data_IF_190745302939
#
_entry.id   IF_190745302939
#
_cell.length_a   1.000
_cell.length_b   1.000
_cell.length_c   1.000
_cell.angle_alpha   90.00
_cell.angle_beta   90.00
_cell.angle_gamma   90.00
#
_symmetry.space_group_name_H-M   'P 1'
#
loop_
_entity.id
_entity.type
_entity.pdbx_description
1 polymer ?
#
# COMPACT_ATOMS: atom_id res chain seq x y z
N UNK A 1 19.67 -15.38 -7.45
CA UNK A 1 19.15 -16.11 -8.48
C UNK A 1 18.19 -17.23 -8.32
N UNK A 2 18.95 -17.93 -6.99
CA UNK A 2 18.28 -19.40 -6.48
C UNK A 2 16.97 -18.71 -5.68
N UNK A 3 15.84 -17.94 -5.37
CA UNK A 3 15.17 -17.46 -4.33
C UNK A 3 13.78 -17.65 -5.65
N UNK A 4 14.15 -17.28 -6.67
CA UNK A 4 13.62 -17.46 -7.67
C UNK A 4 12.76 -19.02 -8.05
N UNK A 5 13.61 -20.06 -7.64
CA UNK A 5 13.36 -21.02 -7.58
C UNK A 5 12.59 -21.78 -6.54
N UNK A 6 12.59 -20.57 -4.90
CA UNK A 6 11.69 -21.22 -4.08
C UNK A 6 10.23 -21.80 -4.58
N UNK A 7 10.06 -23.03 -4.03
CA UNK A 7 8.53 -23.66 -3.72
C UNK A 7 7.43 -22.67 -3.38
N UNK A 8 7.01 -22.46 -3.81
CA UNK A 8 5.39 -21.66 -3.31
C UNK A 8 4.95 -21.96 -1.93
N UNK A 9 5.29 -23.43 -1.09
CA UNK A 9 5.10 -23.63 0.33
C UNK A 9 5.87 -22.54 0.92
N UNK A 10 7.10 -22.82 0.65
CA UNK A 10 8.80 -21.73 1.41
C UNK A 10 8.31 -20.36 0.93
N UNK A 11 7.73 -19.77 -0.08
CA UNK A 11 7.29 -18.65 -0.27
C UNK A 11 6.40 -17.84 0.38
N UNK A 12 5.37 -18.51 0.67
CA UNK A 12 4.37 -18.53 1.56
C UNK A 12 4.94 -18.17 2.92
N UNK A 13 5.58 -19.79 3.43
CA UNK A 13 5.78 -19.50 4.80
C UNK A 13 7.28 -18.30 5.09
N UNK A 14 8.33 -17.80 3.18
CA UNK A 14 8.81 -16.48 3.97
C UNK A 14 7.94 -15.17 3.94
N UNK A 15 6.89 -14.73 3.51
CA UNK A 15 6.20 -13.97 3.57
C UNK A 15 5.32 -14.22 4.50
N UNK A 16 5.54 -14.97 5.82
CA UNK A 16 4.74 -15.24 6.41
C UNK A 16 3.30 -15.54 6.50
N UNK A 17 2.78 -16.76 5.78
CA UNK A 17 2.05 -16.92 5.58
C UNK A 17 0.98 -15.63 4.86
N UNK A 18 1.11 -15.29 4.57
CA UNK A 18 0.48 -14.00 3.81
C UNK A 18 0.18 -14.59 2.56
N UNK A 19 -2.17 -14.30 2.72
CA UNK A 19 -2.12 -14.76 1.71
C UNK A 19 -1.90 -14.30 0.38
N UNK A 20 -1.61 -14.85 -0.73
CA UNK A 20 -0.88 -14.18 -1.70
C UNK A 20 -2.39 -14.47 -2.75
N UNK A 21 -3.17 -13.85 -3.83
CA UNK A 21 -3.93 -13.93 -4.28
C UNK A 21 -3.59 -14.16 -5.81
N UNK A 22 -4.30 -15.43 -6.54
CA UNK A 22 -3.87 -15.46 -7.67
C UNK A 22 -2.95 -16.92 -7.52
N UNK A 23 -2.87 -17.25 -8.75
CA UNK A 23 -2.08 -18.85 -9.11
C UNK A 23 -0.39 -18.01 -9.70
N UNK A 24 0.97 -18.02 -8.87
CA UNK A 24 2.01 -17.85 -9.63
C UNK A 24 2.24 -18.90 -11.08
N UNK A 25 1.87 -18.44 -12.43
CA UNK A 25 2.04 -18.99 -13.50
C UNK A 25 3.48 -19.34 -13.93
N UNK A 26 4.32 -18.04 -13.94
CA UNK A 26 6.03 -17.96 -13.51
C UNK A 26 6.41 -17.42 -12.63
N UNK A 27 7.46 -17.85 -12.38
CA UNK A 27 8.53 -17.34 -11.27
C UNK A 27 9.11 -16.14 -11.34
N UNK A 28 9.31 -15.53 -12.73
CA UNK A 28 10.19 -14.55 -13.42
C UNK A 28 8.92 -13.55 -13.07
N UNK A 29 7.37 -13.39 -13.36
CA UNK A 29 6.69 -13.10 -13.85
C UNK A 29 5.31 -13.39 -12.96
N UNK A 30 5.18 -12.71 -11.48
CA UNK A 30 4.09 -12.63 -10.69
C UNK A 30 2.74 -11.97 -11.16
N UNK A 31 1.44 -12.73 -10.83
CA UNK A 31 0.47 -11.78 -11.46
C UNK A 31 -0.05 -10.68 -10.29
N UNK A 32 -1.17 -10.10 -11.45
CA UNK A 32 -1.30 -8.80 -10.48
C UNK A 32 -1.45 -8.64 -9.51
N UNK A 33 -2.38 -9.77 -8.91
CA UNK A 33 -3.26 -9.58 -7.55
C UNK A 33 -1.81 -10.21 -6.87
N UNK A 34 -0.77 -11.29 -6.68
CA UNK A 34 0.28 -11.40 -6.47
C UNK A 34 1.51 -10.48 -6.17
N UNK A 35 1.70 -9.38 -7.31
CA UNK A 35 2.55 -8.37 -7.82
C UNK A 35 1.61 -7.14 -6.13
N UNK A 36 0.91 -7.10 -5.75
CA UNK A 36 -0.02 -6.28 -5.13
C UNK A 36 0.48 -6.97 -3.86
N UNK A 37 -0.04 -7.84 -3.74
CA UNK A 37 0.38 -8.71 -2.36
C UNK A 37 1.79 -8.48 -1.52
N UNK A 38 2.56 -9.11 -2.91
CA UNK A 38 4.02 -8.64 -2.85
C UNK A 38 4.07 -6.85 -2.09
N UNK A 39 4.00 -6.41 -2.80
CA UNK A 39 4.26 -4.61 -2.56
C UNK A 39 3.64 -4.71 -1.33
N UNK A 40 1.91 -4.72 -0.95
CA UNK A 40 1.82 -4.40 0.65
C UNK A 40 2.47 -4.80 1.54
N UNK A 41 2.78 -6.59 1.24
CA UNK A 41 3.86 -6.86 2.28
C UNK A 41 5.34 -5.92 2.34
N UNK A 42 5.67 -5.65 1.20
CA UNK A 42 7.39 -4.80 1.50
C UNK A 42 6.91 -3.59 2.51
N UNK A 43 5.63 -2.99 1.91
CA UNK A 43 5.21 -1.74 2.62
C UNK A 43 5.18 -1.54 3.85
N UNK A 44 4.54 -2.13 4.38
CA UNK A 44 3.85 -2.61 5.68
C UNK A 44 5.70 -3.26 6.41
N UNK A 45 6.16 -3.84 6.08
CA UNK A 45 7.38 -4.08 6.55
C UNK A 45 8.57 -3.02 7.16
N UNK A 46 8.39 -2.26 5.76
CA UNK A 46 9.13 -0.83 5.82
C UNK A 46 8.87 0.30 6.70
N UNK A 47 7.39 0.33 6.49
CA UNK A 47 6.93 1.11 7.59
C UNK A 47 6.84 0.86 9.02
N UNK A 48 6.47 -0.62 9.78
CA UNK A 48 6.80 -1.17 10.70
C UNK A 48 8.47 -0.82 11.45
N UNK A 49 9.58 -0.79 10.28
CA UNK A 49 11.11 -0.74 10.99
C UNK A 49 10.94 0.52 10.91
N UNK A 50 10.64 1.72 10.28
CA UNK A 50 10.50 3.12 10.43
C UNK A 50 10.02 3.54 11.63
N UNK A 51 8.85 2.92 11.73
CA UNK A 51 8.45 3.43 13.45
C UNK A 51 8.68 2.90 14.14
N UNK A 52 9.23 2.06 14.14
CA UNK A 52 9.98 0.91 15.72
C UNK A 52 11.75 1.53 15.26
N UNK A 53 12.10 2.32 14.77
CA UNK A 53 13.05 3.22 14.40
C UNK A 53 14.32 1.51 14.11
N UNK A 54 14.00 0.62 13.50
CA UNK A 54 14.61 -0.61 13.52
C UNK A 54 15.53 -0.11 11.99
N UNK A 55 16.44 -1.21 11.58
CA UNK A 55 17.40 -1.17 10.39
C UNK A 55 16.60 -2.24 9.77
N UNK A 56 15.69 -2.10 8.89
CA UNK A 56 15.55 -3.42 7.51
C UNK A 56 16.11 -3.92 7.25
N UNK A 57 17.62 -3.59 7.56
CA UNK A 57 18.42 -5.30 6.76
C UNK A 57 18.90 -5.93 7.93
N UNK A 58 18.73 -5.47 9.22
CA UNK A 58 18.43 -6.73 10.45
C UNK A 58 17.15 -7.22 10.86
N UNK A 59 16.18 -6.27 10.03
CA UNK A 59 14.66 -6.83 10.80
C UNK A 59 13.67 -7.54 9.69
N UNK A 60 13.31 -7.01 9.57
CA UNK A 60 12.46 -7.39 8.39
C UNK A 60 12.60 -7.88 6.84
N UNK A 61 14.05 -7.31 6.44
CA UNK A 61 15.03 -7.89 5.06
C UNK A 61 15.56 -9.59 5.14
N UNK A 62 16.12 -9.82 6.47
CA UNK A 62 16.23 -11.08 6.19
C UNK A 62 14.63 -12.58 6.44
N UNK A 63 13.75 -12.05 6.05
CA UNK A 63 13.07 -13.35 6.18
C UNK A 63 13.06 -14.99 7.01
N UNK A 64 13.59 -14.71 8.27
CA UNK A 64 14.05 -15.49 9.07
C UNK A 64 13.90 -15.27 10.62
N UNK A 65 13.28 -15.94 11.23
CA UNK A 65 13.26 -15.79 12.90
C UNK A 65 14.50 -15.69 13.89
N UNK A 66 14.53 -14.65 14.50
CA UNK A 66 13.57 -13.93 15.31
C UNK A 66 12.76 -12.77 14.68
N UNK A 67 13.24 -12.26 13.61
CA UNK A 67 13.35 -10.86 12.60
C UNK A 67 12.17 -11.12 11.78
N UNK A 68 11.44 -12.22 12.40
CA UNK A 68 9.70 -12.40 11.12
C UNK A 68 8.98 -11.31 12.20
N UNK A 69 7.79 -10.79 11.49
CA UNK A 69 6.63 -9.64 11.83
C UNK A 69 5.76 -10.86 12.44
N UNK A 70 6.06 -11.84 12.46
CA UNK A 70 5.03 -13.00 13.74
C UNK A 70 5.12 -12.35 15.32
N UNK A 71 6.61 -12.23 15.42
CA UNK A 71 7.38 -11.60 16.24
C UNK A 71 6.65 -10.18 17.02
N UNK A 72 6.52 -9.27 16.07
CA UNK A 72 6.46 -7.85 16.39
C UNK A 72 5.53 -7.65 17.24
N UNK A 73 4.08 -8.40 17.19
CA UNK A 73 3.23 -7.87 18.27
C UNK A 73 3.46 -8.44 19.59
N UNK A 74 4.30 -9.15 19.88
CA UNK A 74 4.69 -9.66 20.92
C UNK A 74 5.83 -8.48 21.59
N UNK A 75 6.98 -8.26 20.99
CA UNK A 75 7.18 -7.62 21.47
C UNK A 75 6.58 -6.24 21.64
N UNK A 76 6.08 -5.69 20.85
CA UNK A 76 5.44 -4.24 21.02
C UNK A 76 4.39 -4.48 21.66
N UNK A 77 3.68 -5.30 22.39
CA UNK A 77 2.88 -5.23 23.30
C UNK A 77 3.74 -5.74 24.44
N UNK A 78 4.87 -6.71 24.40
CA UNK A 78 5.84 -6.63 26.01
C UNK A 78 6.43 -5.11 26.43
N UNK A 79 6.94 -4.27 25.47
CA UNK A 79 7.43 -3.33 25.69
C UNK A 79 6.47 -2.00 25.86
N UNK A 80 5.46 -2.13 25.25
CA UNK A 80 4.25 -0.92 25.81
C UNK A 80 3.43 -1.33 26.38
N UNK A 81 2.93 -2.61 27.08
CA UNK A 81 1.92 -2.72 27.86
C UNK A 81 0.61 -3.11 26.90
N UNK A 82 0.49 -3.02 25.62
CA UNK A 82 -0.62 -3.04 24.93
C UNK A 82 -0.77 -4.66 24.74
N UNK A 83 -2.36 -4.92 24.69
CA UNK A 83 -2.74 -6.06 23.87
C UNK A 83 -2.62 -6.50 22.42
N UNK A 84 -1.20 -6.58 21.34
CA UNK A 84 -2.05 -6.22 19.77
C UNK A 84 -1.29 -7.77 19.39
N UNK A 85 -2.11 -7.73 18.54
CA UNK A 85 -1.90 -9.20 17.45
C UNK A 85 -1.28 -8.59 16.49
N UNK A 86 -1.25 -9.58 15.21
CA UNK A 86 -1.16 -9.54 13.69
C UNK A 86 -2.20 -8.51 13.03
N UNK A 87 -3.09 -8.42 13.41
CA UNK A 87 -4.25 -8.53 13.01
C UNK A 87 -4.62 -6.91 13.65
N UNK A 88 -4.06 -6.37 14.64
CA UNK A 88 -3.81 -5.45 15.05
C UNK A 88 -2.80 -4.38 14.81
N UNK A 89 -1.49 -5.22 14.20
CA UNK A 89 -0.47 -4.72 13.97
C UNK A 89 -0.32 -4.13 12.43
N UNK A 90 -1.40 -4.86 11.56
CA UNK A 90 -1.69 -4.56 9.78
C UNK A 90 -3.02 -3.49 10.16
N UNK A 91 -3.86 -3.09 11.00
CA UNK A 91 -5.03 -2.52 11.08
C UNK A 91 -4.10 -1.18 11.04
N UNK A 92 -3.15 -1.22 12.33
CA UNK A 92 -2.10 0.28 12.71
C UNK A 92 -1.20 0.76 11.26
N UNK A 93 -0.79 0.17 10.62
CA UNK A 93 0.03 0.43 9.28
C UNK A 93 -0.65 0.33 8.21
N UNK A 94 -2.11 -0.24 8.10
CA UNK A 94 -3.38 0.42 7.05
C UNK A 94 -3.62 1.76 6.93
N UNK A 95 -3.86 2.31 8.81
CA UNK A 95 -4.29 3.26 9.04
C UNK A 95 -3.80 4.42 9.09
N UNK A 96 -1.63 4.06 9.47
CA UNK A 96 -0.75 5.07 8.60
C UNK A 96 -0.56 5.26 7.40
N UNK A 97 -0.78 4.48 6.48
CA UNK A 97 -0.19 4.44 5.42
C UNK A 97 -1.72 4.96 4.45
N UNK A 98 -3.03 4.75 4.76
CA UNK A 98 -4.17 5.85 4.37
C UNK A 98 -4.30 7.33 5.05
N UNK A 99 -3.83 7.27 6.12
CA UNK A 99 -3.08 9.04 6.61
C UNK A 99 -2.21 9.43 5.83
N UNK A 100 -0.82 9.09 5.62
CA UNK A 100 0.11 9.41 4.40
C UNK A 100 -0.35 9.92 2.98
N UNK A 101 -1.26 8.82 2.38
CA UNK A 101 -1.93 8.88 1.16
C UNK A 101 -2.66 10.03 1.18
N UNK A 102 -3.77 10.13 2.10
CA UNK A 102 -4.62 11.66 2.39
C UNK A 102 -3.84 12.96 2.60
N UNK A 103 -2.89 13.04 3.12
CA UNK A 103 -1.99 14.54 3.49
C UNK A 103 -1.40 14.37 1.79
N UNK A 104 -0.74 13.34 0.60
CA UNK A 104 -0.18 13.98 -0.24
C UNK A 104 -1.19 13.90 -1.41
N UNK A 105 -2.60 13.14 -1.16
CA UNK A 105 -4.25 14.02 -2.00
C UNK A 105 -4.52 15.08 -1.60
N UNK A 106 -4.40 15.85 -0.46
CA UNK A 106 -3.97 16.81 0.00
C UNK A 106 -3.35 17.90 -0.68
N UNK A 107 -2.03 17.37 -0.79
CA UNK A 107 -1.13 18.32 -1.93
C UNK A 107 -1.21 18.43 -3.03
N UNK A 108 -2.11 17.54 -3.71
CA UNK A 108 -2.04 17.80 -5.30
C UNK A 108 -2.12 16.47 -5.75
N UNK A 109 -1.65 15.53 -4.59
CA UNK A 109 -0.91 14.27 -5.80
C UNK A 109 -1.97 13.32 -6.24
N UNK A 110 -1.97 12.96 -7.74
CA UNK A 110 -3.47 12.37 -7.94
C UNK A 110 -2.42 11.26 -8.60
N UNK A 111 -3.38 10.13 -9.70
CA UNK A 111 -2.71 9.13 -10.14
C UNK A 111 -2.38 9.74 -11.29
N UNK A 112 -2.50 10.81 -12.10
CA UNK A 112 -1.10 11.08 -12.99
C UNK A 112 0.08 11.41 -12.93
N UNK A 113 0.28 11.71 -11.92
CA UNK A 113 1.83 11.99 -10.89
C UNK A 113 2.36 10.73 -10.73
N UNK A 114 1.62 9.31 -10.57
CA UNK A 114 2.06 8.26 -10.28
C UNK A 114 2.68 7.45 -11.58
N UNK A 115 3.74 8.40 -12.16
CA UNK A 115 3.92 7.91 -13.43
C UNK A 115 5.53 6.74 -13.33
N UNK A 116 5.71 5.74 -13.87
CA UNK A 116 6.92 4.83 -13.99
C UNK A 116 7.86 5.36 -14.21
N UNK A 117 9.04 5.23 -14.42
CA UNK A 117 10.34 5.16 -15.63
C UNK A 117 9.92 4.78 -16.47
N UNK A 118 9.89 5.74 -17.76
CA UNK A 118 9.32 5.30 -19.27
C UNK A 118 10.57 4.74 -19.69
N UNK A 119 11.39 3.88 -19.70
CA UNK A 119 12.50 3.19 -19.58
C UNK A 119 12.60 1.59 -19.08
N UNK A 120 11.90 1.54 -18.16
CA UNK A 120 11.99 0.36 -17.29
C UNK A 120 10.45 0.01 -17.79
N UNK A 121 8.92 0.57 -17.31
CA UNK A 121 8.06 -0.20 -17.37
C UNK A 121 7.56 -0.47 -18.91
N UNK A 122 7.35 0.56 -19.60
CA UNK A 122 7.16 0.59 -21.03
C UNK A 122 8.11 -0.59 -21.80
N UNK A 123 9.13 -0.92 -21.51
CA UNK A 123 10.03 -1.83 -22.41
C UNK A 123 9.95 -3.40 -21.49
N UNK A 124 9.66 -3.56 -20.20
CA UNK A 124 9.50 -4.50 -19.89
C UNK A 124 8.17 -5.03 -19.27
N UNK A 125 6.94 -4.17 -19.23
CA UNK A 125 5.78 -4.75 -18.69
C UNK A 125 4.73 -3.43 -19.36
N UNK A 126 4.48 -3.43 -20.80
CA UNK A 126 3.77 -1.93 -21.37
C UNK A 126 2.62 -2.31 -21.15
N UNK A 127 1.71 -3.49 -20.40
CA UNK A 127 0.24 -3.25 -20.61
C UNK A 127 -0.38 -3.73 -19.12
N UNK A 128 1.16 -4.07 -17.90
CA UNK A 128 0.73 -4.20 -16.86
C UNK A 128 0.18 -3.07 -15.90
N UNK A 129 1.42 -1.82 -16.13
CA UNK A 129 1.65 -0.37 -15.70
C UNK A 129 -0.35 -0.06 -14.73
N UNK A 130 -1.22 0.27 -15.87
CA UNK A 130 -2.59 0.01 -15.32
C UNK A 130 -3.03 -0.61 -14.92
N UNK A 131 -3.38 -2.07 -15.14
CA UNK A 131 -3.36 -2.96 -14.86
C UNK A 131 -3.27 -3.09 -13.04
N UNK A 132 -2.06 -3.02 -12.83
CA UNK A 132 -1.10 -2.54 -11.49
C UNK A 132 -1.58 -2.21 -10.37
N UNK A 133 -1.84 -0.54 -11.17
CA UNK A 133 -2.27 0.14 -10.83
C UNK A 133 -3.90 0.33 -9.64
N UNK A 134 -4.17 -0.01 -10.90
CA UNK A 134 -5.68 -0.47 -10.42
C UNK A 134 -6.41 -1.33 -9.56
N UNK A 135 -5.57 -2.48 -9.63
CA UNK A 135 -5.49 -3.48 -8.54
C UNK A 135 -5.06 -3.11 -7.54
N UNK A 136 -3.81 -2.29 -7.26
CA UNK A 136 -3.20 -1.82 -5.96
C UNK A 136 -4.09 -0.41 -5.50
N UNK A 137 -4.89 0.44 -6.19
CA UNK A 137 -5.47 1.31 -6.03
C UNK A 137 -7.04 0.53 -4.96
N UNK A 138 -7.48 -0.25 -5.74
CA UNK A 138 -8.72 -1.22 -5.18
C UNK A 138 -7.85 -1.76 -4.07
N UNK A 139 -6.92 -2.41 -3.43
CA UNK A 139 -6.69 -3.14 -2.42
C UNK A 139 -6.55 -2.17 -1.37
N UNK A 140 -6.15 -1.03 -2.16
CA UNK A 140 -5.63 -0.28 -0.59
C UNK A 140 -7.17 0.42 -0.25
N UNK A 141 -8.30 0.28 -0.80
CA UNK A 141 -9.70 1.02 -0.71
C UNK A 141 -9.40 2.82 -1.09
N UNK A 142 -8.59 2.92 -2.01
CA UNK A 142 -8.47 4.19 -3.30
C UNK A 142 -9.21 3.90 -4.48
N UNK A 143 -9.95 5.31 -4.79
CA UNK A 143 -10.43 5.64 -6.17
C UNK A 143 -9.50 5.46 -7.47
N UNK A 144 -9.73 5.34 -8.40
CA UNK A 144 -9.28 5.52 -9.37
C UNK A 144 -8.15 6.86 -9.56
N UNK A 145 -8.45 7.67 -9.16
CA UNK A 145 -7.46 8.84 -9.06
C UNK A 145 -6.70 8.89 -7.74
N UNK A 146 -6.69 7.56 -7.19
CA UNK A 146 -5.93 7.42 -6.00
C UNK A 146 -6.21 8.24 -4.63
N UNK A 147 -7.31 8.36 -4.68
CA UNK A 147 -8.06 9.01 -3.11
C UNK A 147 -8.73 7.99 -2.26
N UNK A 148 -8.14 7.75 -0.91
CA UNK A 148 -8.84 7.42 -0.25
C UNK A 148 -10.54 7.51 -0.55
N UNK A 149 -11.11 6.04 -0.13
CA UNK A 149 -12.54 6.46 0.33
C UNK A 149 -13.00 6.56 1.08
N UNK A 150 -14.32 7.46 1.69
CA UNK A 150 -14.98 7.62 2.80
C UNK A 150 -14.94 6.11 3.23
N UNK A 151 -15.43 5.12 2.96
CA UNK A 151 -15.60 3.41 3.93
C UNK A 151 -14.33 3.36 4.39
N UNK A 152 -13.18 3.02 3.01
CA UNK A 152 -11.99 2.64 3.89
C UNK A 152 -11.23 3.63 4.77
N UNK A 153 -11.62 4.56 4.76
CA UNK A 153 -11.02 6.12 6.08
C UNK A 153 -11.54 5.47 7.33
N UNK A 154 -13.42 4.97 7.17
CA UNK A 154 -14.26 4.89 7.90
C UNK A 154 -13.66 3.75 9.01
N UNK A 155 -13.51 2.54 8.13
CA UNK A 155 -13.13 1.02 8.50
C UNK A 155 -11.74 1.25 9.25
N UNK A 156 -11.01 2.39 9.30
CA UNK A 156 -9.75 2.51 9.75
C UNK A 156 -9.35 3.95 10.88
N UNK A 157 -11.29 3.91 11.78
CA UNK A 157 -10.95 5.28 12.62
C UNK A 157 -10.59 6.52 11.62
N UNK A 158 -10.44 6.63 11.00
CA UNK A 158 -9.83 7.78 9.97
C UNK A 158 -11.57 9.00 9.43
N UNK A 159 -12.42 8.75 10.29
CA UNK A 159 -13.67 9.81 9.50
C UNK A 159 -13.38 10.85 9.65
N UNK A 160 -12.68 11.76 10.87
CA UNK A 160 -11.79 13.30 10.48
C UNK A 160 -11.03 13.47 9.11
N UNK A 161 -10.40 12.65 8.97
CA UNK A 161 -9.57 12.50 7.54
C UNK A 161 -10.61 13.11 6.38
N UNK A 162 -11.24 12.21 6.57
CA UNK A 162 -12.76 12.02 5.28
C UNK A 162 -13.09 13.67 5.14
N UNK A 163 -13.69 13.99 6.55
CA UNK A 163 -14.61 15.35 6.66
C UNK A 163 -13.48 16.28 6.46
N UNK A 164 -11.85 16.17 6.56
CA UNK A 164 -10.75 17.47 5.99
C UNK A 164 -11.10 16.76 4.39
N UNK A 165 -11.05 16.45 3.58
CA UNK A 165 -11.37 16.04 2.24
C UNK A 165 -12.39 16.39 2.20
N UNK A 166 -13.58 15.70 2.20
CA UNK A 166 -14.79 16.84 1.84
C UNK A 166 -14.92 18.35 1.72
N UNK A 167 -14.46 18.60 2.74
CA UNK A 167 -14.63 20.53 2.99
C UNK A 167 -13.55 20.77 1.96
N UNK A 168 -12.76 19.97 1.50
CA UNK A 168 -11.92 20.38 0.44
C UNK A 168 -11.96 20.26 -1.14
N UNK A 169 -13.18 19.69 -1.03
CA UNK A 169 -13.55 19.32 -2.65
C UNK A 169 -12.93 18.03 -3.03
N UNK A 170 -12.02 18.11 -2.44
CA UNK A 170 -11.44 16.92 -2.83
C UNK A 170 -12.02 15.06 -2.75
N UNK A 171 -12.71 15.20 -1.80
CA UNK A 171 -13.30 13.41 -1.73
C UNK A 171 -14.68 13.82 -1.72
N UNK A 172 -15.85 13.34 -2.45
CA UNK A 172 -17.31 13.55 -2.91
C UNK A 172 -18.24 12.32 -2.16
N UNK A 173 -19.44 12.64 -1.45
CA UNK A 173 -20.40 12.20 -0.84
C UNK A 173 -20.25 10.61 -1.63
N UNK A 174 -20.76 10.68 -2.63
CA UNK A 174 -20.93 9.92 -4.18
C UNK A 174 -19.45 8.67 -4.54
N UNK A 175 -18.42 9.10 -3.80
CA UNK A 175 -17.46 8.12 -3.78
C UNK A 175 -16.50 8.39 -5.60
N UNK A 176 -17.60 9.21 -6.09
CA UNK A 176 -16.63 9.57 -7.76
C UNK A 176 -15.92 10.89 -8.06
N UNK A 177 -14.80 10.92 -7.99
CA UNK A 177 -13.98 11.89 -7.76
C UNK A 177 -14.36 12.88 -9.23
N UNK A 178 -14.95 14.30 -8.93
CA UNK A 178 -15.43 14.97 -9.91
C UNK A 178 -13.94 15.64 -10.77
N UNK A 179 -13.94 14.91 -12.13
CA UNK A 179 -12.91 14.83 -12.68
C UNK A 179 -13.43 16.70 -13.43
N UNK A 180 -13.80 17.34 -13.45
CA UNK A 180 -13.79 18.86 -13.79
C UNK A 180 -12.89 19.64 -13.48
N UNK A 181 -11.87 19.44 -15.01
CA UNK A 181 -10.66 20.24 -14.83
C UNK A 181 -11.05 21.37 -14.58
N UNK A 182 -10.86 22.60 -13.87
CA UNK A 182 -10.65 23.97 -13.69
C UNK A 182 -9.47 24.46 -14.99
N UNK A 183 -10.19 24.17 -16.30
CA UNK A 183 -9.09 25.16 -17.46
C UNK A 183 -8.86 26.34 -16.82
N UNK A 184 -7.61 27.03 -16.10
CA UNK A 184 -7.66 28.48 -16.19
C UNK A 184 -7.51 29.20 -17.40
N UNK A 185 -8.49 29.75 -17.97
CA UNK A 185 -8.38 30.51 -19.24
C UNK A 185 -7.33 31.61 -18.59
N UNK A 186 -5.93 31.51 -19.69
CA UNK A 186 -5.35 32.91 -19.29
C UNK A 186 -5.61 33.98 -19.59
N UNK A 187 -6.03 35.14 -19.11
CA UNK A 187 -6.55 35.85 -19.65
C UNK A 187 -4.90 36.69 -19.48
N UNK A 188 -4.61 37.18 -21.27
CA UNK A 188 -3.45 38.19 -21.45
C UNK A 188 -4.62 39.67 -21.38
N UNK A 189 -3.31 40.49 -20.44
CA UNK A 189 -3.26 41.48 -20.95
C UNK A 189 -1.87 42.17 -20.42
#
# INVERSE_FOLDING_TARGET
KDWIQVPDEKFKQYLMDWEFRGERSNPYYPTVDMSVDIVDWQEMMHYIDDALGMCAGLSSFPLKPPYHIHNYPEFISAALGIDLDEEGLKKIYRRNRNLLRAINVRRGLRRADEKPPENHWKKRFPELEEKLLDAYYKFKGWNRDGIPTKEALHDLDLDYVAEDLLKRGILTDDGESDSTGSSSEAVNQ
#
